data_IF_130332203340
#
_entry.id   IF_130332203340
#
_cell.length_a   1.000
_cell.length_b   1.000
_cell.length_c   1.000
_cell.angle_alpha   90.00
_cell.angle_beta   90.00
_cell.angle_gamma   90.00
#
_symmetry.space_group_name_H-M   'P 1'
#
loop_
_entity.id
_entity.type
_entity.pdbx_description
1 polymer ?
#
# COMPACT_ATOMS: atom_id res chain seq x y z
N UNK A 1 11.87 1.16 12.74
CA UNK A 1 10.87 1.14 12.13
C UNK A 1 10.31 0.20 12.75
N UNK A 2 8.70 0.80 13.15
CA UNK A 2 7.57 0.13 14.11
C UNK A 2 6.71 -1.46 13.49
N UNK A 3 6.33 -2.06 14.32
CA UNK A 3 5.23 -3.02 13.23
C UNK A 3 4.38 -2.61 12.45
N UNK A 4 3.53 -1.59 12.31
CA UNK A 4 2.76 -0.92 12.10
C UNK A 4 3.62 -0.14 10.45
N UNK A 5 4.45 0.10 10.49
CA UNK A 5 5.30 0.53 9.42
C UNK A 5 6.11 -0.90 8.69
N UNK A 6 6.18 -1.52 9.33
CA UNK A 6 6.57 -2.90 8.75
C UNK A 6 5.75 -3.63 7.40
N UNK A 7 4.83 -3.49 7.89
CA UNK A 7 3.40 -4.24 7.72
C UNK A 7 2.81 -3.04 6.32
N UNK A 8 3.01 -1.79 6.69
CA UNK A 8 2.58 -0.55 5.41
C UNK A 8 3.67 -1.24 4.42
N UNK A 9 4.81 -1.08 5.10
CA UNK A 9 5.60 -1.61 3.78
C UNK A 9 5.98 -2.85 2.70
N UNK A 10 5.20 -3.80 3.56
CA UNK A 10 5.31 -5.52 2.93
C UNK A 10 4.12 -5.24 2.14
N UNK A 11 2.81 -4.47 2.43
CA UNK A 11 1.98 -3.95 1.19
C UNK A 11 1.98 -3.26 0.32
N UNK A 12 3.01 -2.33 -0.01
CA UNK A 12 3.34 -1.27 -0.45
C UNK A 12 4.33 -2.15 -1.59
N UNK A 13 5.23 -2.88 -1.30
CA UNK A 13 6.05 -3.77 -2.20
C UNK A 13 5.23 -4.96 -2.70
N UNK A 14 4.35 -5.74 -1.94
CA UNK A 14 3.06 -6.34 -2.86
C UNK A 14 2.60 -5.35 -3.35
N UNK A 15 1.77 -4.45 -3.60
CA UNK A 15 1.37 -3.27 -4.05
C UNK A 15 1.90 -3.29 -5.61
N UNK A 16 3.38 -2.86 -5.69
CA UNK A 16 4.24 -2.32 -7.08
C UNK A 16 4.29 -4.07 -7.65
N UNK A 17 5.02 -4.47 -7.31
CA UNK A 17 5.01 -5.80 -7.59
C UNK A 17 3.72 -6.51 -8.55
N UNK A 18 2.60 -6.12 -8.12
CA UNK A 18 1.29 -6.15 -8.84
C UNK A 18 1.36 -4.91 -10.21
N UNK A 19 1.70 -4.35 -9.24
CA UNK A 19 1.63 -3.02 -10.77
C UNK A 19 2.48 -3.20 -11.70
N UNK A 20 3.40 -3.98 -11.52
CA UNK A 20 4.58 -4.16 -12.30
C UNK A 20 4.43 -4.95 -13.43
N UNK A 21 3.06 -6.38 -12.78
CA UNK A 21 2.59 -6.90 -13.36
C UNK A 21 2.01 -6.35 -14.66
N UNK A 22 2.04 -5.44 -15.23
CA UNK A 22 1.07 -4.74 -16.05
C UNK A 22 -0.43 -4.59 -15.22
N UNK A 23 -0.71 -4.28 -14.30
CA UNK A 23 -2.11 -3.84 -13.72
C UNK A 23 -1.38 -2.17 -13.44
N UNK A 24 -1.50 -1.22 -14.15
CA UNK A 24 -1.69 -0.02 -13.54
C UNK A 24 -2.42 0.05 -12.71
N UNK A 25 -3.63 -0.17 -12.70
CA UNK A 25 -4.80 0.37 -11.90
C UNK A 25 -4.77 -1.39 -10.95
N UNK A 26 -4.96 -0.88 -9.40
CA UNK A 26 -5.26 -2.17 -8.58
C UNK A 26 -5.90 -2.39 -7.48
N UNK A 27 -6.65 -3.39 -7.57
CA UNK A 27 -7.57 -3.71 -6.39
C UNK A 27 -7.08 -4.20 -4.96
N UNK A 28 -7.47 -3.89 -3.82
CA UNK A 28 -7.39 -4.73 -2.94
C UNK A 28 -7.34 -6.43 -2.80
N UNK A 29 -8.07 -6.44 -3.67
CA UNK A 29 -7.85 -8.23 -3.83
C UNK A 29 -6.97 -8.95 -4.87
N UNK A 30 -6.30 -8.24 -5.26
CA UNK A 30 -5.09 -8.66 -6.02
C UNK A 30 -3.91 -8.06 -5.48
N UNK A 31 -3.47 -7.65 -4.64
CA UNK A 31 -2.19 -7.68 -3.17
C UNK A 31 -3.11 -8.80 -2.66
N UNK A 32 -4.34 -9.27 -2.05
CA UNK A 32 -4.55 -10.14 -1.28
C UNK A 32 -4.24 -11.59 -1.50
N UNK A 33 -4.51 -11.54 -3.04
CA UNK A 33 -4.13 -13.21 -3.42
C UNK A 33 -2.47 -13.10 -3.87
N UNK A 34 -1.82 -11.89 -4.26
CA UNK A 34 -0.15 -12.01 -4.11
C UNK A 34 -0.07 -12.39 -2.41
N UNK A 35 -0.32 -11.79 -1.41
CA UNK A 35 0.26 -11.84 -0.02
C UNK A 35 -0.24 -13.57 0.14
N UNK A 36 -1.48 -13.99 0.00
CA UNK A 36 -1.63 -15.29 0.17
C UNK A 36 -0.73 -16.37 -0.46
N UNK A 37 -0.23 -16.14 -1.50
CA UNK A 37 0.55 -17.21 -2.52
C UNK A 37 1.97 -17.15 -1.26
N UNK A 38 2.51 -16.11 -0.62
CA UNK A 38 3.51 -15.66 0.08
C UNK A 38 3.63 -16.20 1.30
N UNK A 39 2.35 -17.17 1.82
CA UNK A 39 1.85 -17.59 3.39
C UNK A 39 1.82 -16.25 4.11
N UNK A 40 1.48 -15.04 3.83
CA UNK A 40 0.87 -14.21 4.61
C UNK A 40 -0.35 -13.65 4.66
N UNK A 41 -1.54 -13.93 4.60
CA UNK A 41 -3.23 -13.93 3.95
C UNK A 41 -3.16 -12.69 5.11
N UNK A 42 -4.11 -11.35 4.58
CA UNK A 42 -3.95 -10.52 5.16
C UNK A 42 -5.47 -10.53 4.48
N UNK A 43 -6.90 -9.89 5.66
CA UNK A 43 -8.21 -9.84 5.35
C UNK A 43 -8.11 -8.96 4.69
N UNK A 44 -9.34 -8.23 4.19
CA UNK A 44 -9.78 -7.48 2.95
C UNK A 44 -9.96 -6.18 4.11
N UNK A 45 -10.39 -6.03 4.75
CA UNK A 45 -10.70 -4.98 5.59
C UNK A 45 -9.13 -4.32 6.46
N UNK A 46 -8.35 -4.94 6.52
CA UNK A 46 -6.44 -4.91 6.78
C UNK A 46 -6.07 -4.46 5.64
N UNK A 47 -6.04 -5.14 3.82
CA UNK A 47 -5.37 -4.38 2.86
C UNK A 47 -6.30 -3.32 2.72
N UNK A 48 -7.46 -2.58 2.99
CA UNK A 48 -8.35 -1.36 2.62
C UNK A 48 -7.55 -0.26 4.07
N UNK A 49 -7.47 -0.73 4.84
CA UNK A 49 -7.09 0.00 6.01
C UNK A 49 -5.55 0.60 5.61
N UNK A 50 -4.58 0.51 5.26
CA UNK A 50 -2.73 -0.01 4.56
C UNK A 50 -3.24 0.91 3.42
N UNK A 51 -4.37 0.46 2.62
CA UNK A 51 -4.28 1.54 0.83
C UNK A 51 -4.33 3.06 1.88
N UNK A 52 -5.58 2.92 2.85
CA UNK A 52 -5.75 4.53 3.15
C UNK A 52 -4.84 4.50 3.54
N UNK A 53 -3.83 4.86 4.20
CA UNK A 53 -2.71 4.54 5.02
C UNK A 53 -1.28 5.04 3.82
N UNK A 54 -1.27 4.07 2.86
CA UNK A 54 -0.20 4.33 1.51
C UNK A 54 -0.98 5.69 0.80
N UNK A 55 -1.90 5.91 0.99
CA UNK A 55 -2.58 7.12 0.25
C UNK A 55 -2.59 8.56 0.95
N UNK A 56 -2.86 8.48 2.65
CA UNK A 56 -2.23 9.78 3.21
C UNK A 56 -0.98 9.42 2.83
N UNK A 57 0.01 8.89 2.77
CA UNK A 57 1.64 8.76 2.54
C UNK A 57 1.86 9.12 0.97
N UNK A 58 0.84 9.59 0.28
CA UNK A 58 1.11 9.64 -1.22
C UNK A 58 2.08 9.19 -1.79
N UNK A 59 1.85 7.69 -1.51
CA UNK A 59 2.56 6.29 -1.83
C UNK A 59 1.54 6.06 -3.33
N UNK A 60 0.24 5.74 -3.10
CA UNK A 60 -0.89 5.14 -4.03
C UNK A 60 -2.11 6.42 -4.25
N UNK A 61 -3.03 6.55 -5.01
CA UNK A 61 -4.15 7.40 -5.24
C UNK A 61 -5.16 6.70 -5.51
N UNK A 62 -6.39 6.96 -5.16
CA UNK A 62 -7.57 6.56 -6.03
C UNK A 62 -7.89 7.08 -6.82
N UNK A 63 -7.90 5.79 -8.28
CA UNK A 63 -8.77 6.45 -9.87
C UNK A 63 -10.43 6.60 -9.28
N UNK A 64 -10.88 7.71 -9.34
CA UNK A 64 -11.80 8.31 -8.90
C UNK A 64 -13.40 7.71 -9.96
N UNK A 65 -12.39 7.19 -11.16
CA UNK A 65 -13.59 6.86 -12.68
C UNK A 65 -13.44 4.81 -12.36
N UNK A 66 -12.67 4.44 -12.06
CA UNK A 66 -12.62 2.96 -11.93
C UNK A 66 -13.19 2.68 -10.73
N UNK A 67 -12.66 3.42 -9.25
CA UNK A 67 -12.48 3.13 -7.75
C UNK A 67 -11.13 2.41 -7.65
N UNK A 68 -10.07 2.07 -8.53
CA UNK A 68 -9.09 1.35 -7.96
C UNK A 68 -7.60 1.90 -7.71
N UNK A 69 -6.66 1.60 -7.27
CA UNK A 69 -5.55 2.59 -6.92
C UNK A 69 -4.69 2.26 -7.78
N UNK A 70 -3.95 3.26 -7.81
CA UNK A 70 -2.84 3.31 -8.47
C UNK A 70 -1.61 4.02 -7.39
N UNK A 71 -0.17 3.59 -7.97
CA UNK A 71 1.10 3.77 -7.65
C UNK A 71 1.20 5.26 -7.79
N UNK A 72 1.20 6.27 -6.82
CA UNK A 72 2.01 7.47 -7.47
C UNK A 72 3.81 7.29 -7.94
N UNK A 73 3.80 7.98 -8.91
CA UNK A 73 5.18 8.11 -9.65
C UNK A 73 6.41 9.11 -8.49
N UNK A 74 7.28 8.25 -9.17
CA UNK A 74 8.90 8.61 -8.15
C UNK A 74 8.69 8.75 -6.78
N UNK A 75 7.96 7.96 -6.19
CA UNK A 75 7.76 7.60 -4.51
C UNK A 75 8.85 6.63 -3.85
N UNK A 76 9.25 6.94 -2.97
CA UNK A 76 10.59 6.07 -2.38
C UNK A 76 9.59 6.03 -0.68
N UNK A 77 9.13 4.76 -0.78
CA UNK A 77 8.90 4.80 0.76
C UNK A 77 9.22 5.08 1.82
N UNK A 78 10.88 4.92 1.89
CA UNK A 78 11.79 5.00 3.09
C UNK A 78 12.15 6.03 3.03
N UNK A 79 12.20 7.16 2.12
CA UNK A 79 12.00 8.74 1.92
C UNK A 79 10.21 9.38 2.88
N UNK A 80 9.28 8.75 2.20
CA UNK A 80 8.51 9.34 3.38
C UNK A 80 8.01 8.98 4.42
N UNK A 81 8.52 7.45 4.33
CA UNK A 81 8.38 7.37 5.82
C UNK A 81 9.15 7.91 7.09
N UNK A 82 10.65 8.76 6.60
CA UNK A 82 11.58 9.34 7.33
C UNK A 82 10.76 11.03 7.94
N UNK A 83 10.35 11.19 6.70
CA UNK A 83 9.55 12.77 6.72
C UNK A 83 8.00 12.89 7.61
N UNK A 84 7.46 11.83 7.97
CA UNK A 84 6.45 11.46 8.98
C UNK A 84 6.66 11.56 10.13
N UNK A 85 8.02 11.78 10.55
CA UNK A 85 8.52 12.22 12.03
C UNK A 85 8.04 12.00 12.88
N UNK A 86 7.53 9.96 13.16
CA UNK A 86 6.56 9.80 14.89
C UNK A 86 5.23 9.85 14.35
N UNK A 87 4.67 10.62 13.70
CA UNK A 87 3.45 11.06 13.38
C UNK A 87 2.35 9.73 13.01
N UNK A 88 3.04 8.95 13.14
CA UNK A 88 2.56 7.62 11.81
C UNK A 88 1.02 6.48 12.31
N UNK A 89 1.22 6.95 13.93
CA UNK A 89 0.19 6.10 14.25
C UNK A 89 -1.80 7.42 13.80
N UNK A 90 -1.12 8.14 13.38
CA UNK A 90 -2.39 9.09 12.96
C UNK A 90 -3.04 9.24 11.20
N UNK A 91 -1.87 8.08 10.53
CA UNK A 91 -2.44 8.07 9.54
C UNK A 91 -2.99 6.77 9.18
N UNK A 92 -4.73 6.80 10.13
CA UNK A 92 -5.60 5.76 10.08
C UNK A 92 -6.97 6.88 10.01
#
# INVERSE_FOLDING_TARGET
MSEAQRQTRIIYEAFREVAASNKQLIRPGDVIDLLRERDHPLGIWHVNGEFARLAALNLISLDTESGQWRLEPDQDFDKVAAEVNGNWEKLA
#
